data_IF_035624718039
#
_entry.id   IF_035624718039
#
_cell.length_a   1.000
_cell.length_b   1.000
_cell.length_c   1.000
_cell.angle_alpha   90.00
_cell.angle_beta   90.00
_cell.angle_gamma   90.00
#
_symmetry.space_group_name_H-M   'P 1'
#
loop_
_entity.id
_entity.type
_entity.pdbx_description
1 polymer ?
#
# COMPACT_ATOMS: atom_id res chain seq x y z
N UNK A 1 -16.50 -4.16 10.28
CA UNK A 1 -17.34 -2.42 10.37
C UNK A 1 -17.90 -2.05 9.06
N UNK A 2 -18.49 -2.06 8.37
CA UNK A 2 -19.34 -1.48 7.05
C UNK A 2 -19.90 -0.24 7.54
N UNK A 3 -19.51 1.56 6.69
CA UNK A 3 -19.92 2.61 6.83
C UNK A 3 -20.60 2.94 5.81
N UNK A 4 -21.82 2.91 5.95
CA UNK A 4 -22.70 2.98 4.74
C UNK A 4 -22.90 4.18 4.32
N UNK A 5 -22.89 4.82 2.85
CA UNK A 5 -22.84 6.14 2.05
C UNK A 5 -24.16 6.37 2.14
N UNK A 6 -24.41 7.65 2.93
CA UNK A 6 -25.40 8.74 2.64
C UNK A 6 -25.98 9.17 1.08
N UNK A 7 -27.33 9.29 1.06
CA UNK A 7 -28.33 8.92 -0.03
C UNK A 7 -27.44 9.83 -1.25
N UNK A 8 -26.75 11.32 -0.90
CA UNK A 8 -26.49 12.33 -1.89
C UNK A 8 -24.80 11.77 -2.72
N UNK A 9 -24.22 11.01 -1.55
CA UNK A 9 -23.22 10.31 -1.96
C UNK A 9 -23.33 9.26 -2.89
N UNK A 10 -24.33 8.59 -2.59
CA UNK A 10 -24.39 7.52 -3.94
C UNK A 10 -24.62 7.86 -4.83
N UNK A 11 -25.93 9.12 -4.78
CA UNK A 11 -26.55 9.61 -6.23
C UNK A 11 -24.92 10.19 -6.66
N UNK A 12 -24.22 10.88 -5.90
CA UNK A 12 -22.79 11.27 -6.55
C UNK A 12 -21.91 10.27 -7.43
N UNK A 13 -21.97 9.10 -6.80
CA UNK A 13 -21.00 7.95 -7.22
C UNK A 13 -21.76 7.22 -9.03
N UNK A 14 -22.91 6.95 -8.39
CA UNK A 14 -24.16 7.16 -9.43
C UNK A 14 -23.61 7.77 -11.11
N UNK A 15 -23.93 9.18 -10.65
CA UNK A 15 -23.23 9.82 -11.73
C UNK A 15 -21.99 10.07 -12.47
N UNK A 16 -21.18 9.42 -11.76
CA UNK A 16 -19.40 9.16 -12.41
C UNK A 16 -19.39 7.90 -12.57
N UNK A 17 -19.59 7.08 -14.18
CA UNK A 17 -19.21 5.75 -14.78
C UNK A 17 -18.04 6.01 -14.98
N UNK A 18 -17.51 6.47 -15.31
CA UNK A 18 -16.04 6.89 -16.43
C UNK A 18 -14.71 6.78 -16.01
N UNK A 19 -14.82 7.19 -14.51
CA UNK A 19 -13.53 7.16 -13.39
C UNK A 19 -13.84 7.13 -11.89
N UNK A 20 -12.36 6.45 -11.14
CA UNK A 20 -13.17 6.42 -10.11
C UNK A 20 -12.86 7.94 -9.62
N UNK A 21 -14.08 7.78 -8.71
CA UNK A 21 -14.10 9.16 -7.87
C UNK A 21 -13.51 9.14 -6.78
N UNK A 22 -12.93 10.53 -6.76
CA UNK A 22 -12.07 10.67 -5.45
C UNK A 22 -13.02 11.88 -4.69
N UNK A 23 -12.54 11.27 -3.29
CA UNK A 23 -12.84 11.74 -2.10
C UNK A 23 -11.83 12.20 -1.39
N UNK A 24 -11.40 13.81 -0.87
CA UNK A 24 -10.43 14.36 0.16
C UNK A 24 -11.07 14.36 1.02
N UNK A 25 -10.05 14.12 1.89
CA UNK A 25 -10.67 13.39 3.45
C UNK A 25 -9.79 15.15 4.32
N UNK A 26 -10.96 15.62 4.77
CA UNK A 26 -10.61 17.60 5.01
C UNK A 26 -9.76 17.60 6.24
N UNK A 27 -9.36 16.93 7.16
CA UNK A 27 -8.27 17.36 8.14
C UNK A 27 -6.84 17.01 7.28
N UNK A 28 -6.87 15.76 6.86
CA UNK A 28 -5.16 14.99 6.50
C UNK A 28 -4.83 15.94 4.97
N UNK A 29 -6.05 16.44 3.94
CA UNK A 29 -6.18 16.68 2.40
C UNK A 29 -5.43 15.25 1.80
N UNK A 30 -5.40 14.20 1.96
CA UNK A 30 -5.28 13.47 1.24
C UNK A 30 -6.23 13.12 0.41
N UNK A 31 -6.02 12.29 -0.45
CA UNK A 31 -6.65 11.95 -1.54
C UNK A 31 -7.19 10.47 -1.47
N UNK A 32 -8.42 10.01 -1.99
CA UNK A 32 -8.53 8.35 -1.65
C UNK A 32 -9.47 8.06 -3.29
N UNK A 33 -9.27 7.13 -3.78
CA UNK A 33 -9.92 7.42 -5.17
C UNK A 33 -10.87 5.59 -4.30
N UNK A 34 -12.55 5.97 -4.86
CA UNK A 34 -13.57 5.12 -4.25
C UNK A 34 -13.08 3.97 -5.49
N UNK A 35 -13.21 2.64 -5.26
CA UNK A 35 -13.38 1.60 -6.41
C UNK A 35 -14.66 0.94 -5.73
N UNK A 36 -15.36 -0.02 -6.86
CA UNK A 36 -16.00 -0.89 -6.01
C UNK A 36 -15.14 -2.16 -5.73
N UNK A 37 -16.17 -3.13 -4.24
CA UNK A 37 -15.29 -4.19 -3.60
C UNK A 37 -14.91 -5.03 -4.56
N UNK A 38 -15.50 -5.34 -5.34
CA UNK A 38 -15.21 -6.15 -6.31
C UNK A 38 -13.80 -6.49 -7.02
N UNK A 39 -13.52 -4.54 -7.19
CA UNK A 39 -12.43 -4.19 -7.99
C UNK A 39 -10.97 -4.06 -7.34
N UNK A 40 -11.74 -3.76 -6.11
CA UNK A 40 -10.63 -3.46 -4.83
C UNK A 40 -9.93 -5.24 -4.72
N UNK A 41 -11.19 -6.31 -4.20
CA UNK A 41 -10.32 -7.50 -3.98
C UNK A 41 -9.44 -8.01 -5.45
N UNK A 42 -10.08 -7.83 -6.29
CA UNK A 42 -9.18 -7.97 -7.52
C UNK A 42 -7.97 -7.59 -7.49
N UNK A 43 -7.59 -6.41 -7.05
CA UNK A 43 -6.51 -5.39 -6.92
C UNK A 43 -5.70 -5.91 -5.91
N UNK A 44 -6.29 -6.46 -4.95
CA UNK A 44 -5.88 -7.00 -4.06
C UNK A 44 -4.80 -8.03 -4.16
N UNK A 45 -5.87 -9.13 -4.77
CA UNK A 45 -5.49 -10.13 -5.19
C UNK A 45 -4.36 -10.44 -6.30
N UNK A 46 -4.03 -9.36 -6.94
CA UNK A 46 -3.24 -9.12 -8.10
C UNK A 46 -2.12 -8.60 -7.32
N UNK A 47 -1.93 -7.42 -6.60
CA UNK A 47 -1.21 -6.64 -5.78
C UNK A 47 -0.25 -6.90 -4.94
N UNK A 48 -1.14 -7.40 -3.64
CA UNK A 48 -0.77 -7.62 -2.43
C UNK A 48 -0.20 -9.43 -2.55
N UNK A 49 1.33 -9.38 -1.95
CA UNK A 49 2.08 -10.03 -2.12
C UNK A 49 2.90 -10.08 -0.52
N UNK A 50 1.73 -10.98 0.33
CA UNK A 50 2.45 -11.30 1.47
C UNK A 50 3.45 -12.66 1.67
N UNK A 51 3.72 -13.43 0.46
CA UNK A 51 4.57 -14.14 0.38
C UNK A 51 6.10 -13.74 1.26
N UNK A 52 6.90 -14.41 1.99
CA UNK A 52 7.67 -13.98 2.52
C UNK A 52 8.96 -14.41 1.31
N UNK A 53 9.41 -13.22 1.96
CA UNK A 53 10.81 -12.60 0.76
C UNK A 53 11.70 -13.79 0.57
N UNK A 54 11.83 -13.64 -0.78
CA UNK A 54 12.95 -14.40 -0.99
C UNK A 54 14.08 -14.55 -0.63
N UNK A 55 15.55 -14.95 -0.56
CA UNK A 55 16.87 -14.96 -0.23
C UNK A 55 17.32 -13.57 -1.06
N UNK A 56 16.74 -13.21 -2.26
CA UNK A 56 17.20 -12.36 -3.08
C UNK A 56 16.96 -10.83 -2.87
N UNK A 57 15.42 -11.08 -2.83
CA UNK A 57 15.05 -10.01 -2.27
C UNK A 57 15.30 -9.19 -0.86
N UNK A 58 15.31 -10.22 0.19
CA UNK A 58 16.61 -10.14 1.19
C UNK A 58 17.30 -9.79 1.18
N UNK A 59 18.53 -10.02 0.47
CA UNK A 59 20.05 -9.48 -0.10
C UNK A 59 19.72 -8.20 -0.43
N UNK A 60 18.77 -7.98 -1.62
CA UNK A 60 18.48 -6.77 -2.36
C UNK A 60 17.89 -5.54 -1.45
N UNK A 61 16.95 -6.14 -0.43
CA UNK A 61 16.80 -4.86 0.62
C UNK A 61 18.07 -4.80 1.50
N UNK A 62 18.76 -5.67 2.17
CA UNK A 62 19.79 -5.37 3.06
C UNK A 62 20.45 -4.27 2.23
N UNK A 63 21.12 -4.75 1.30
CA UNK A 63 21.81 -4.11 -0.02
C UNK A 63 21.39 -2.46 -0.10
N UNK A 64 20.21 -1.87 -0.37
CA UNK A 64 19.71 -0.96 -0.16
C UNK A 64 19.90 -0.19 1.13
N UNK A 65 19.26 -1.38 2.08
CA UNK A 65 19.11 -0.46 3.61
C UNK A 65 20.79 -0.10 3.59
N UNK A 66 21.75 -0.72 3.87
CA UNK A 66 22.88 -1.12 4.20
C UNK A 66 23.58 0.54 3.39
N UNK A 67 23.47 0.30 1.92
CA UNK A 67 24.18 1.55 1.16
C UNK A 67 23.69 2.57 1.14
N UNK A 68 22.68 2.69 2.16
CA UNK A 68 22.52 4.03 2.56
C UNK A 68 23.11 4.39 3.92
N UNK A 69 23.30 4.13 4.79
CA UNK A 69 24.33 3.74 5.95
C UNK A 69 25.13 4.79 5.71
N UNK A 70 25.88 5.58 6.13
CA UNK A 70 27.23 6.07 6.81
C UNK A 70 28.69 5.06 6.89
N UNK A 71 29.27 5.53 6.91
CA UNK A 71 30.47 4.46 6.94
C UNK A 71 30.59 3.75 8.46
N UNK A 72 29.72 3.85 9.30
CA UNK A 72 29.44 3.03 10.39
C UNK A 72 29.35 1.82 9.80
N UNK A 73 30.29 1.08 10.66
CA UNK A 73 30.43 -0.87 11.02
C UNK A 73 29.54 -1.44 11.30
N UNK A 74 28.70 -1.76 10.16
CA UNK A 74 27.46 -2.96 11.02
C UNK A 74 28.04 -4.45 10.85
N UNK A 75 29.44 -5.17 10.81
CA UNK A 75 29.88 -6.13 11.04
C UNK A 75 29.01 -7.08 12.13
N UNK A 76 29.40 -6.21 12.90
CA UNK A 76 29.19 -6.46 14.20
C UNK A 76 27.45 -7.63 14.35
N UNK A 77 26.57 -7.04 13.52
CA UNK A 77 25.40 -8.04 13.55
C UNK A 77 25.31 -8.74 12.56
N UNK A 78 25.96 -9.26 11.57
CA UNK A 78 25.76 -10.74 11.09
C UNK A 78 26.28 -11.44 11.38
N UNK A 79 27.41 -11.65 12.54
CA UNK A 79 28.23 -12.77 13.04
C UNK A 79 26.59 -13.42 13.86
N UNK A 80 25.70 -12.92 14.50
CA UNK A 80 24.30 -14.01 15.01
C UNK A 80 23.41 -14.58 13.90
N UNK A 81 23.66 -14.60 12.92
CA UNK A 81 22.49 -14.50 11.61
C UNK A 81 22.69 -15.78 11.44
N UNK A 82 23.54 -16.57 12.31
CA UNK A 82 24.13 -18.34 11.45
C UNK A 82 23.16 -19.53 11.81
#
# INVERSE_FOLDING_TARGET
MSIELPREQSDALAAQTDRPVAVIHPQSRRTYRLVPAEVYERLEKLLYDDSPWTPAETAALAAAAFGNLDDTDYSHYLSEAR
#
